data_IF_025907067973
#
_entry.id   IF_025907067973
#
_cell.length_a   1.000
_cell.length_b   1.000
_cell.length_c   1.000
_cell.angle_alpha   90.00
_cell.angle_beta   90.00
_cell.angle_gamma   90.00
#
_symmetry.space_group_name_H-M   'P 1'
#
loop_
_entity.id
_entity.type
_entity.pdbx_description
1 polymer ?
#
# COMPACT_ATOMS: atom_id res chain seq x y z
N UNK A 1 1.85 1.51 -42.84
CA UNK A 1 0.84 0.85 -41.37
C UNK A 1 1.97 1.00 -40.18
N UNK A 2 1.96 2.19 -40.00
CA UNK A 2 2.90 2.72 -38.98
C UNK A 2 2.35 2.09 -37.74
N UNK A 3 3.28 1.29 -37.03
CA UNK A 3 3.12 0.69 -35.88
C UNK A 3 3.72 1.87 -34.98
N UNK A 4 2.66 2.53 -34.59
CA UNK A 4 3.03 3.72 -33.41
C UNK A 4 3.48 2.83 -31.58
N UNK A 5 4.39 2.84 -31.74
CA UNK A 5 4.77 2.00 -30.53
C UNK A 5 5.43 3.08 -29.56
N UNK A 6 3.77 2.74 -28.65
CA UNK A 6 3.76 3.48 -27.33
C UNK A 6 5.30 4.17 -26.77
N UNK A 7 5.24 5.30 -27.11
CA UNK A 7 6.37 6.29 -26.04
C UNK A 7 5.96 6.62 -24.90
N UNK A 8 6.61 5.92 -23.89
CA UNK A 8 6.58 6.09 -22.64
C UNK A 8 5.89 6.85 -21.71
N UNK A 9 5.47 7.92 -22.43
CA UNK A 9 4.88 8.97 -21.61
C UNK A 9 2.87 9.27 -21.84
N UNK A 10 2.78 8.25 -22.86
CA UNK A 10 1.36 7.36 -22.59
C UNK A 10 1.02 6.40 -21.29
N UNK A 11 2.35 5.29 -21.43
CA UNK A 11 1.98 4.46 -20.35
C UNK A 11 1.71 5.03 -18.57
N UNK A 12 2.52 6.35 -18.45
CA UNK A 12 2.28 6.70 -17.22
C UNK A 12 0.86 7.72 -16.80
N UNK A 13 0.34 7.99 -18.16
CA UNK A 13 -0.97 7.98 -18.16
C UNK A 13 -2.48 7.14 -17.59
N UNK A 14 -2.09 5.95 -17.57
CA UNK A 14 -2.66 4.90 -17.64
C UNK A 14 -2.20 4.00 -16.45
N UNK A 15 -1.25 4.38 -15.37
CA UNK A 15 -0.99 4.12 -14.15
C UNK A 15 -2.22 4.09 -13.45
N UNK A 16 -2.95 3.44 -12.93
CA UNK A 16 -4.12 3.94 -11.91
C UNK A 16 -4.02 2.84 -10.60
N UNK A 17 -3.94 3.27 -9.60
CA UNK A 17 -3.95 3.37 -8.28
C UNK A 17 -5.63 1.92 -8.50
N UNK A 18 -5.39 0.87 -7.94
CA UNK A 18 -6.58 0.21 -8.15
C UNK A 18 -7.35 -0.17 -6.65
N UNK A 19 -8.40 0.33 -6.60
CA UNK A 19 -8.86 -0.46 -5.03
C UNK A 19 -10.04 -1.08 -5.50
N UNK A 20 -9.05 -2.55 -4.60
CA UNK A 20 -10.26 -3.86 -4.36
C UNK A 20 -11.81 -3.55 -3.93
N UNK A 21 -12.54 -3.67 -5.03
CA UNK A 21 -13.90 -3.92 -4.64
C UNK A 21 -14.49 -4.37 -3.15
N UNK A 22 -13.73 -5.19 -2.98
CA UNK A 22 -14.16 -5.71 -1.60
C UNK A 22 -14.21 -4.94 -0.02
N UNK A 23 -12.78 -3.70 -0.90
CA UNK A 23 -13.15 -3.01 0.46
C UNK A 23 -14.18 -2.14 0.83
N UNK A 24 -14.61 -1.31 -0.14
CA UNK A 24 -15.81 -1.04 -0.82
C UNK A 24 -17.10 -1.53 -0.32
N UNK A 25 -17.19 -2.54 -0.94
CA UNK A 25 -18.31 -3.60 -0.63
C UNK A 25 -18.57 -4.37 0.47
N UNK A 26 -17.87 -5.12 1.24
CA UNK A 26 -17.80 -5.42 2.44
C UNK A 26 -18.28 -5.09 3.86
N UNK A 27 -18.90 -5.21 4.37
CA UNK A 27 -19.35 -4.15 5.53
C UNK A 27 -17.90 -4.66 6.59
N UNK A 28 -16.89 -6.17 6.63
CA UNK A 28 -15.94 -5.77 7.50
C UNK A 28 -15.06 -4.66 7.03
N UNK A 29 -14.63 -4.06 5.94
CA UNK A 29 -14.22 -2.63 5.89
C UNK A 29 -14.83 -1.30 5.64
N UNK A 30 -16.06 -1.36 6.44
CA UNK A 30 -17.06 -0.37 6.31
C UNK A 30 -16.56 0.29 7.76
N UNK A 31 -16.11 0.01 8.73
CA UNK A 31 -14.89 0.89 9.55
C UNK A 31 -13.69 1.24 9.53
N UNK A 32 -13.35 1.09 8.38
CA UNK A 32 -11.93 2.36 7.66
C UNK A 32 -12.22 3.05 6.76
N UNK A 33 -11.70 4.23 7.07
CA UNK A 33 -11.80 5.36 6.43
C UNK A 33 -11.17 5.07 4.76
N UNK A 34 -12.32 5.89 4.17
CA UNK A 34 -11.54 6.10 2.44
C UNK A 34 -9.91 5.60 1.82
N UNK A 35 -9.62 7.44 3.32
CA UNK A 35 -7.97 7.52 2.69
C UNK A 35 -6.89 6.06 3.25
N UNK A 36 -8.11 5.31 4.19
CA UNK A 36 -7.28 3.99 4.71
C UNK A 36 -7.19 3.20 3.59
N UNK A 37 -8.32 2.83 2.89
CA UNK A 37 -8.78 1.90 1.44
C UNK A 37 -7.80 2.62 0.39
N UNK A 38 -7.22 3.30 0.08
CA UNK A 38 -6.26 4.22 -0.75
C UNK A 38 -5.22 3.29 -0.39
N UNK A 39 -4.64 3.84 0.91
CA UNK A 39 -3.18 3.59 1.59
C UNK A 39 -3.05 1.98 1.20
N UNK A 40 -4.16 0.85 1.66
CA UNK A 40 -4.26 -0.29 1.12
C UNK A 40 -3.48 -0.67 -0.39
N UNK A 41 -4.32 0.42 -0.96
CA UNK A 41 -4.02 0.30 -2.23
C UNK A 41 -2.44 0.50 -2.66
N UNK A 42 -1.92 1.57 -2.34
CA UNK A 42 -1.03 1.64 -2.31
C UNK A 42 0.20 0.81 -1.72
N UNK A 43 -0.06 0.02 -1.21
CA UNK A 43 0.53 -1.08 -0.15
C UNK A 43 0.73 -2.66 -0.95
N UNK A 44 -0.52 -2.56 -1.97
CA UNK A 44 -0.60 -3.54 -2.77
C UNK A 44 0.08 -3.76 -4.14
N UNK A 45 0.47 -2.31 -4.43
CA UNK A 45 1.44 -1.76 -5.59
C UNK A 45 2.65 -2.35 -5.33
N UNK A 46 3.19 -1.66 -4.27
CA UNK A 46 4.42 -2.24 -3.69
C UNK A 46 4.44 -3.62 -3.29
N UNK A 47 3.35 -4.12 -2.87
CA UNK A 47 3.82 -5.68 -2.78
C UNK A 47 3.96 -6.17 -3.66
N UNK A 48 3.19 -6.03 -5.14
CA UNK A 48 3.21 -6.69 -6.35
C UNK A 48 4.87 -6.87 -6.63
N UNK A 49 5.74 -5.87 -6.59
CA UNK A 49 6.99 -5.17 -6.88
C UNK A 49 7.70 -6.29 -5.48
N UNK A 50 7.17 -6.53 -4.40
CA UNK A 50 8.37 -6.82 -3.86
C UNK A 50 7.99 -8.32 -4.37
N UNK A 51 7.05 -9.26 -4.42
CA UNK A 51 6.61 -10.58 -4.37
C UNK A 51 7.67 -11.25 -6.14
N UNK A 52 7.45 -9.73 -7.32
CA UNK A 52 8.43 -10.12 -8.61
C UNK A 52 9.85 -10.31 -8.05
N UNK A 53 10.14 -9.56 -6.62
CA UNK A 53 11.75 -9.58 -6.28
C UNK A 53 12.04 -10.14 -5.46
N UNK A 54 10.97 -11.55 -4.98
CA UNK A 54 11.21 -12.21 -3.87
C UNK A 54 11.40 -11.81 -2.78
N UNK A 55 11.17 -10.64 -2.21
CA UNK A 55 10.95 -9.92 -0.58
C UNK A 55 10.01 -10.91 0.13
N UNK A 56 10.54 -12.00 0.19
CA UNK A 56 9.43 -12.74 1.38
C UNK A 56 9.97 -13.05 2.87
N UNK A 57 9.29 -13.12 3.67
CA UNK A 57 9.99 -13.56 4.96
C UNK A 57 9.85 -14.82 5.20
N UNK A 58 10.37 -15.39 6.25
CA UNK A 58 10.73 -16.98 7.07
C UNK A 58 9.82 -17.67 6.61
N UNK A 59 8.53 -17.16 6.37
CA UNK A 59 6.74 -18.21 6.42
C UNK A 59 6.71 -17.99 4.82
N UNK A 60 7.56 -17.64 3.93
CA UNK A 60 7.28 -17.23 2.31
C UNK A 60 6.40 -15.86 2.23
N UNK A 61 6.08 -15.40 3.06
CA UNK A 61 4.86 -14.40 3.12
C UNK A 61 5.62 -13.06 2.13
N UNK A 62 4.72 -12.28 1.36
CA UNK A 62 5.44 -11.33 0.53
C UNK A 62 5.51 -10.18 1.58
N UNK A 63 6.32 -9.31 1.76
CA UNK A 63 6.61 -8.25 2.89
C UNK A 63 7.04 -6.97 1.83
N UNK A 64 6.92 -5.81 2.52
CA UNK A 64 7.19 -4.16 2.12
C UNK A 64 7.61 -3.75 3.31
N UNK A 65 8.75 -3.05 2.67
CA UNK A 65 9.25 -1.46 4.01
C UNK A 65 8.43 -0.53 3.52
N UNK A 66 7.80 0.09 4.03
CA UNK A 66 6.71 1.25 3.94
C UNK A 66 6.78 1.89 4.93
N UNK A 67 8.06 3.05 5.26
CA UNK A 67 8.06 3.60 6.56
C UNK A 67 7.39 4.88 6.52
N UNK A 68 7.11 5.39 7.84
CA UNK A 68 5.82 6.58 8.09
C UNK A 68 5.85 7.80 7.48
N UNK A 69 7.06 8.04 7.20
CA UNK A 69 7.62 9.37 6.59
C UNK A 69 7.41 9.19 5.01
N UNK A 70 7.19 7.56 4.03
CA UNK A 70 6.90 8.02 3.00
C UNK A 70 5.40 7.81 2.84
N UNK A 71 4.59 7.11 3.58
CA UNK A 71 3.16 6.87 3.85
C UNK A 71 3.19 8.45 3.57
N UNK A 72 3.25 9.60 4.98
CA UNK A 72 3.14 10.84 4.95
C UNK A 72 3.36 11.43 3.64
N UNK A 73 4.66 11.31 3.15
CA UNK A 73 5.07 11.88 1.28
C UNK A 73 3.67 11.63 0.56
N UNK A 74 3.98 10.16 0.39
CA UNK A 74 2.40 9.39 -0.56
C UNK A 74 0.86 9.76 -0.53
N UNK A 75 0.67 10.21 0.48
CA UNK A 75 -0.84 10.28 0.96
C UNK A 75 -0.29 11.57 1.40
N UNK A 76 0.26 12.67 1.10
CA UNK A 76 0.27 14.09 1.84
C UNK A 76 -0.33 14.70 2.95
N UNK A 77 -0.11 13.62 3.82
CA UNK A 77 -0.59 13.80 5.23
C UNK A 77 0.11 14.19 6.46
N UNK A 78 -0.53 14.81 7.57
CA UNK A 78 0.39 14.48 8.44
C UNK A 78 0.52 13.44 9.47
N UNK A 79 1.92 12.78 10.03
CA UNK A 79 1.67 11.83 10.69
C UNK A 79 0.69 11.36 11.94
N UNK A 80 -0.07 12.11 12.14
CA UNK A 80 -1.28 11.92 12.69
C UNK A 80 -1.96 11.18 12.13
N UNK A 81 -2.30 11.44 10.80
CA UNK A 81 -3.64 10.76 9.94
C UNK A 81 -2.88 9.63 9.64
N UNK A 82 -1.50 9.61 9.47
CA UNK A 82 -0.61 8.37 8.55
C UNK A 82 -0.89 7.27 9.71
N UNK A 83 -0.62 7.49 10.81
CA UNK A 83 -0.55 6.91 12.19
C UNK A 83 -1.89 5.85 12.18
N UNK A 84 -2.87 7.21 11.83
CA UNK A 84 -4.57 6.49 11.60
C UNK A 84 -4.50 5.74 11.03
N UNK A 85 -4.43 5.96 9.51
CA UNK A 85 -4.61 5.20 8.80
C UNK A 85 -4.21 3.46 8.70
N UNK A 86 -2.91 3.70 8.97
CA UNK A 86 -2.18 2.23 9.61
C UNK A 86 -3.01 1.46 10.85
N UNK A 87 -3.09 2.35 12.01
CA UNK A 87 -4.23 1.62 13.33
C UNK A 87 -5.56 1.07 12.27
N UNK A 88 -6.01 1.99 11.42
CA UNK A 88 -7.41 1.24 10.95
C UNK A 88 -7.48 -0.06 10.49
N UNK A 89 -6.30 0.22 9.24
CA UNK A 89 -5.49 -1.26 8.62
C UNK A 89 -5.35 -2.39 9.37
N UNK A 90 -4.72 -2.23 10.54
CA UNK A 90 -4.06 -2.69 11.36
C UNK A 90 -5.27 -3.60 12.42
N UNK A 91 -6.23 -2.42 12.90
CA UNK A 91 -6.84 -3.24 14.32
C UNK A 91 -8.16 -3.59 13.63
N UNK A 92 -8.83 -2.55 12.57
CA UNK A 92 -10.12 -2.61 12.42
C UNK A 92 -10.14 -3.63 11.10
N UNK A 93 -9.18 -4.00 10.35
CA UNK A 93 -10.10 -4.56 9.42
C UNK A 93 -8.92 -6.00 8.82
N UNK A 94 -7.40 -5.91 9.45
CA UNK A 94 -6.63 -7.25 9.93
C UNK A 94 -6.04 -6.89 8.40
N UNK A 95 -5.94 -6.12 7.92
CA UNK A 95 -5.44 -5.90 6.42
C UNK A 95 -3.52 -6.15 6.38
N UNK A 96 -3.04 -5.92 7.23
CA UNK A 96 -1.64 -5.50 7.01
C UNK A 96 -1.07 -5.82 9.00
N UNK A 97 -0.01 -6.09 8.75
CA UNK A 97 1.01 -6.41 9.86
C UNK A 97 1.86 -5.86 10.24
N UNK A 98 2.30 -5.13 11.21
CA UNK A 98 3.79 -4.07 11.26
C UNK A 98 4.21 -5.20 11.86
N UNK A 99 5.77 -5.30 11.44
CA UNK A 99 7.10 -5.53 12.39
C UNK A 99 8.03 -4.09 12.73
N UNK A 100 7.60 -3.95 14.07
CA UNK A 100 9.20 -2.95 14.83
C UNK A 100 10.27 -3.66 14.95
N UNK A 101 10.70 -3.68 13.05
CA UNK A 101 12.44 -3.64 13.99
C UNK A 101 12.48 -2.61 14.82
N UNK A 102 13.61 -3.32 16.03
CA UNK A 102 13.97 -2.88 17.16
C UNK A 102 14.44 -1.23 16.94
N UNK A 103 14.96 -0.39 17.97
CA UNK A 103 15.34 1.25 17.98
C UNK A 103 16.30 1.07 17.15
N UNK A 104 15.61 2.68 15.97
CA UNK A 104 16.93 2.85 15.11
C UNK A 104 16.75 1.97 13.75
N UNK A 105 15.96 1.09 13.41
CA UNK A 105 15.35 0.68 11.72
C UNK A 105 13.96 0.85 11.41
N UNK A 106 14.10 0.83 10.21
CA UNK A 106 12.52 1.32 9.69
C UNK A 106 11.70 0.06 9.49
N UNK A 107 10.37 0.40 10.31
CA UNK A 107 9.34 -0.65 10.55
C UNK A 107 9.25 -1.28 9.12
N UNK A 108 9.15 -2.29 9.24
CA UNK A 108 8.47 -3.30 7.65
C UNK A 108 7.24 -3.48 8.28
#
# INVERSE_FOLDING_TARGET
>A
MDFDYFYGRETEQFAFYQIPKTLITDDKFAGISMEAKVLYSLMLDRAALSAKNEWLDEDGRVFIYYTLEKIMEDMHCANQKATKMLKELESKAGLIERQKQGQGKPTI
#
